data_IF_361970255003
#
_entry.id   IF_361970255003
#
_cell.length_a   1.000
_cell.length_b   1.000
_cell.length_c   1.000
_cell.angle_alpha   90.00
_cell.angle_beta   90.00
_cell.angle_gamma   90.00
#
_symmetry.space_group_name_H-M   'P 1'
#
loop_
_entity.id
_entity.type
_entity.pdbx_description
1 polymer ?
#
# COMPACT_ATOMS: atom_id res chain seq x y z
N UNK A 1 5.17 -6.42 -5.68
CA UNK A 1 5.61 -5.54 -4.94
C UNK A 1 6.31 -5.82 -3.96
N UNK A 2 7.36 -6.54 -3.41
CA UNK A 2 8.16 -6.91 -2.35
C UNK A 2 9.81 -6.36 -3.08
N UNK A 3 9.67 -7.17 -4.56
CA UNK A 3 10.74 -7.34 -5.38
C UNK A 3 11.20 -5.82 -5.78
N UNK A 4 10.41 -5.17 -6.51
CA UNK A 4 10.48 -3.83 -6.87
C UNK A 4 10.97 -2.91 -5.71
N UNK A 5 10.62 -3.09 -4.49
CA UNK A 5 10.62 -2.07 -3.83
C UNK A 5 12.29 -2.73 -2.78
N UNK A 6 12.21 -3.64 -2.64
CA UNK A 6 13.92 -4.23 -2.99
C UNK A 6 15.04 -3.51 -3.28
N UNK A 7 14.40 -3.54 -5.05
CA UNK A 7 15.44 -3.45 -6.20
C UNK A 7 15.77 -1.61 -6.04
N UNK A 8 14.60 -0.71 -5.74
CA UNK A 8 14.56 0.42 -5.20
C UNK A 8 15.09 0.97 -4.23
N UNK A 9 15.25 0.14 -3.06
CA UNK A 9 16.03 0.30 -2.00
C UNK A 9 17.65 -0.16 -1.86
N UNK A 10 18.18 -0.91 -2.89
CA UNK A 10 19.69 -1.28 -3.09
C UNK A 10 19.89 -0.38 -4.32
N UNK A 11 19.24 0.23 -5.45
CA UNK A 11 19.56 0.49 -6.56
C UNK A 11 19.92 2.30 -6.54
N UNK A 12 18.55 2.45 -5.68
CA UNK A 12 18.54 4.07 -5.54
C UNK A 12 18.74 4.78 -3.96
N UNK A 13 18.64 3.89 -3.32
CA UNK A 13 19.24 4.32 -1.82
C UNK A 13 20.02 3.95 -0.91
N UNK A 14 20.54 3.21 -2.05
CA UNK A 14 22.49 2.74 -1.74
C UNK A 14 22.25 1.51 -0.84
N UNK A 15 21.31 1.01 -0.39
CA UNK A 15 21.00 -0.23 0.60
C UNK A 15 22.07 -1.34 0.19
N UNK A 16 22.22 -1.88 1.33
CA UNK A 16 22.93 -3.50 1.61
C UNK A 16 21.47 -4.52 1.04
N UNK A 17 21.53 -5.68 0.81
CA UNK A 17 20.92 -6.91 0.59
C UNK A 17 20.11 -7.29 1.67
N UNK A 18 20.89 -7.11 2.67
CA UNK A 18 20.55 -7.36 4.25
C UNK A 18 19.20 -6.17 4.75
N UNK A 19 19.59 -5.03 4.98
CA UNK A 19 19.25 -3.97 4.83
C UNK A 19 17.63 -3.73 4.21
N UNK A 20 17.92 -3.88 2.99
CA UNK A 20 16.68 -3.80 1.82
C UNK A 20 15.73 -4.68 2.28
N UNK A 21 16.18 -5.74 2.16
CA UNK A 21 15.00 -7.17 2.50
C UNK A 21 14.76 -7.21 4.31
N UNK A 22 15.02 -6.59 4.66
CA UNK A 22 14.54 -6.31 6.33
C UNK A 22 13.68 -4.80 6.17
N UNK A 23 13.55 -4.22 5.62
CA UNK A 23 13.17 -2.63 5.40
C UNK A 23 11.64 -3.44 4.74
N UNK A 24 11.76 -3.79 3.38
CA UNK A 24 10.35 -4.33 2.89
C UNK A 24 9.39 -5.42 3.58
N UNK A 25 10.53 -6.47 4.43
CA UNK A 25 9.50 -7.06 5.19
C UNK A 25 9.37 -6.34 6.83
N UNK A 26 9.71 -5.02 7.19
CA UNK A 26 9.56 -4.46 8.40
C UNK A 26 7.99 -3.55 7.46
N UNK A 27 8.41 -2.82 6.83
CA UNK A 27 7.23 -2.09 5.94
C UNK A 27 5.25 -2.97 5.82
N UNK A 28 5.82 -4.60 5.01
CA UNK A 28 5.34 -5.56 4.67
C UNK A 28 4.48 -5.71 6.11
N UNK A 29 5.18 -6.00 7.25
CA UNK A 29 4.19 -6.46 8.59
C UNK A 29 3.33 -5.89 9.01
N UNK A 30 4.03 -3.69 8.73
CA UNK A 30 3.18 -2.63 9.22
C UNK A 30 2.22 -2.65 8.76
N UNK A 31 1.61 -2.84 7.25
CA UNK A 31 0.41 -2.76 6.46
C UNK A 31 -0.43 -3.62 7.43
N UNK A 32 0.12 -5.26 7.70
CA UNK A 32 -0.81 -6.02 8.17
C UNK A 32 -0.85 -5.22 9.81
N UNK A 33 0.43 -4.96 10.72
CA UNK A 33 -0.13 -4.66 11.62
C UNK A 33 -1.23 -3.43 12.04
N UNK A 34 -0.71 -2.22 11.26
CA UNK A 34 -1.79 -1.39 10.85
C UNK A 34 -3.25 -1.57 10.03
N UNK A 35 -3.86 -2.69 9.91
CA UNK A 35 -4.76 -3.31 9.43
C UNK A 35 -5.78 -3.56 10.83
N UNK A 36 -4.90 -3.87 11.84
CA UNK A 36 -6.27 -4.17 13.32
C UNK A 36 -6.20 -3.19 14.00
N UNK A 37 -5.54 -2.08 14.05
CA UNK A 37 -5.90 -0.93 14.29
C UNK A 37 -7.00 -0.18 13.12
N UNK A 38 -6.91 0.05 12.41
CA UNK A 38 -7.88 0.26 10.97
C UNK A 38 -8.92 -0.24 11.54
N UNK A 39 -9.34 -1.60 11.50
CA UNK A 39 -10.19 -2.73 11.62
C UNK A 39 -10.75 -1.95 13.26
N UNK A 40 -10.02 -1.37 14.45
CA UNK A 40 -10.64 -1.31 15.67
C UNK A 40 -11.87 0.20 15.44
N UNK A 41 -10.63 1.49 15.08
CA UNK A 41 -10.82 2.32 15.12
C UNK A 41 -12.53 2.31 13.93
N UNK A 42 -12.30 1.82 12.89
CA UNK A 42 -13.84 2.31 11.94
C UNK A 42 -14.73 1.04 12.40
N UNK A 43 -14.99 0.05 13.80
CA UNK A 43 -15.97 -0.41 14.24
C UNK A 43 -15.85 0.36 15.91
N UNK A 44 -15.52 1.41 16.51
CA UNK A 44 -15.21 1.64 17.54
C UNK A 44 -15.33 2.91 17.72
N UNK A 45 -15.97 3.64 16.57
CA UNK A 45 -15.25 5.16 16.85
C UNK A 45 -16.23 5.93 15.16
N UNK A 46 -14.95 5.12 14.19
CA UNK A 46 -15.66 6.55 12.98
C UNK A 46 -16.43 5.82 12.04
N UNK A 47 -16.72 4.66 12.09
CA UNK A 47 -17.88 3.42 10.88
C UNK A 47 -16.95 3.20 10.33
N UNK A 48 -17.20 2.43 9.38
CA UNK A 48 -16.47 1.86 8.10
C UNK A 48 -16.27 3.00 6.59
N UNK A 49 -17.25 3.84 6.34
CA UNK A 49 -17.36 4.68 5.35
C UNK A 49 -16.15 5.95 6.02
N UNK A 50 -16.27 6.26 7.13
CA UNK A 50 -15.20 7.69 7.67
C UNK A 50 -13.72 6.76 7.51
N UNK A 51 -13.56 5.30 8.04
CA UNK A 51 -12.49 5.09 8.06
C UNK A 51 -11.68 4.72 6.81
N UNK A 52 -12.65 4.35 6.01
CA UNK A 52 -12.04 4.34 4.40
C UNK A 52 -11.63 5.35 4.12
N UNK A 53 -13.54 6.88 3.69
CA UNK A 53 -12.45 7.95 2.96
C UNK A 53 -11.47 8.70 3.68
N UNK A 54 -10.72 8.82 4.97
CA UNK A 54 -9.70 8.89 5.67
C UNK A 54 -8.56 8.64 5.81
N UNK A 55 -8.26 7.13 5.44
CA UNK A 55 -7.45 6.59 4.95
C UNK A 55 -7.22 6.32 3.83
N UNK A 56 -8.41 6.79 2.74
CA UNK A 56 -7.44 6.59 1.28
C UNK A 56 -7.17 7.89 1.24
N UNK A 57 -7.61 8.94 1.93
CA UNK A 57 -6.46 10.29 1.51
C UNK A 57 -5.30 10.41 2.13
N UNK A 58 -4.94 9.70 3.15
CA UNK A 58 -3.39 9.46 3.33
C UNK A 58 -2.86 8.53 2.73
N UNK A 59 -3.16 7.19 2.40
CA UNK A 59 -2.93 6.34 0.97
C UNK A 59 -2.26 7.74 -0.18
N UNK A 60 -3.20 8.07 -0.61
CA UNK A 60 -2.59 8.99 -1.84
C UNK A 60 -1.92 9.96 -1.52
N UNK A 61 -2.13 10.71 -0.37
CA UNK A 61 -0.68 11.32 0.63
C UNK A 61 0.43 10.78 -0.01
N UNK A 62 0.67 9.60 0.63
CA UNK A 62 1.76 8.81 1.20
C UNK A 62 2.50 8.28 -0.43
N UNK A 63 1.41 7.56 -1.35
CA UNK A 63 1.98 7.47 -2.92
C UNK A 63 2.68 8.74 -3.23
N UNK A 64 1.45 10.35 -3.34
CA UNK A 64 1.95 11.33 -3.83
C UNK A 64 3.57 11.86 -3.64
N UNK A 65 3.55 11.29 -1.86
CA UNK A 65 5.37 11.69 -1.97
C UNK A 65 6.36 10.80 -2.20
N UNK A 66 5.91 9.48 -2.35
CA UNK A 66 6.53 8.55 -3.02
C UNK A 66 6.97 9.21 -4.64
N UNK A 67 5.88 9.55 -5.11
CA UNK A 67 6.07 9.68 -6.13
C UNK A 67 7.04 10.68 -6.69
N UNK A 68 6.87 12.00 -5.83
CA UNK A 68 7.48 13.37 -6.04
C UNK A 68 9.14 12.65 -5.54
N UNK A 69 9.55 11.72 -4.45
CA UNK A 69 10.86 11.31 -4.42
C UNK A 69 11.29 10.85 -5.58
N UNK A 70 10.75 10.36 -5.86
CA UNK A 70 11.24 9.38 -7.21
C UNK A 70 11.89 9.93 -8.71
N UNK A 71 11.00 10.74 -8.55
CA UNK A 71 10.57 11.62 -9.94
C UNK A 71 11.25 13.23 -9.73
N UNK A 72 11.05 14.00 -8.71
CA UNK A 72 11.95 15.15 -8.50
C UNK A 72 13.56 14.94 -8.89
N UNK A 73 14.50 15.57 -10.01
CA UNK A 73 15.68 15.70 -9.44
C UNK A 73 16.09 16.00 -8.64
N UNK A 74 15.89 17.03 -7.68
CA UNK A 74 16.70 17.25 -6.58
C UNK A 74 16.11 16.35 -5.30
N UNK A 75 15.14 15.74 -5.25
CA UNK A 75 14.80 14.72 -4.40
C UNK A 75 15.64 13.22 -4.99
N UNK A 76 15.96 13.20 -6.21
CA UNK A 76 16.46 11.86 -6.60
C UNK A 76 17.98 11.89 -5.96
N UNK A 77 18.41 11.10 -5.49
CA UNK A 77 19.85 10.92 -4.76
C UNK A 77 21.03 10.59 -6.06
N UNK A 78 21.51 11.61 -6.07
CA UNK A 78 23.06 11.46 -6.81
C UNK A 78 23.73 10.18 -6.83
N UNK A 79 23.75 9.32 -8.10
CA UNK A 79 24.35 8.10 -8.39
C UNK A 79 25.87 8.25 -8.72
N UNK A 80 26.81 7.82 -8.24
CA UNK A 80 28.37 8.03 -8.93
C UNK A 80 28.02 6.48 -9.94
N UNK A 81 29.02 6.91 -10.82
CA UNK A 81 29.32 6.18 -11.98
C UNK A 81 29.49 4.73 -11.92
N UNK A 82 29.56 4.45 -10.29
CA UNK A 82 29.59 2.86 -9.87
C UNK A 82 28.62 2.44 -9.69
N UNK A 83 27.27 2.79 -9.87
CA UNK A 83 26.03 2.40 -9.11
C UNK A 83 25.74 2.57 -8.00
N UNK A 84 26.29 3.42 -7.08
CA UNK A 84 26.39 3.48 -6.04
C UNK A 84 25.83 5.16 -5.59
N UNK A 85 24.37 4.99 -5.49
CA UNK A 85 23.93 6.20 -5.02
C UNK A 85 24.03 6.62 -3.44
N UNK A 86 24.13 7.72 -2.95
CA UNK A 86 24.64 8.37 -1.91
C UNK A 86 23.50 9.27 -1.16
N UNK A 87 21.97 8.76 -0.47
CA UNK A 87 20.73 9.85 -0.46
C UNK A 87 21.33 10.61 0.63
N UNK A 88 20.93 11.81 0.66
CA UNK A 88 20.83 12.54 1.97
C UNK A 88 19.63 12.15 2.93
N UNK A 89 20.20 12.47 4.39
CA UNK A 89 19.42 12.05 5.06
C UNK A 89 17.60 12.42 5.30
N UNK A 90 17.24 13.49 4.27
CA UNK A 90 16.19 14.36 3.78
C UNK A 90 15.59 13.26 2.61
N UNK A 91 16.46 12.89 1.92
CA UNK A 91 15.78 12.01 0.88
C UNK A 91 15.02 10.38 1.19
N UNK A 92 16.35 9.98 2.29
CA UNK A 92 16.00 8.45 2.39
C UNK A 92 14.66 9.38 3.37
N UNK A 93 14.74 9.86 4.47
CA UNK A 93 13.39 10.36 5.43
C UNK A 93 12.24 10.62 4.05
N UNK A 94 11.83 11.20 3.32
CA UNK A 94 10.63 11.24 2.43
C UNK A 94 10.46 10.23 1.60
N UNK A 95 11.56 9.41 1.63
CA UNK A 95 10.72 7.78 1.09
C UNK A 95 10.48 7.38 2.23
N UNK A 96 10.59 7.21 3.36
CA UNK A 96 10.55 5.90 4.82
C UNK A 96 8.94 6.74 5.16
N UNK A 97 8.44 8.02 5.01
CA UNK A 97 7.92 9.15 5.46
C UNK A 97 6.52 8.59 4.42
N UNK A 98 6.88 8.41 3.47
CA UNK A 98 6.19 8.17 1.83
C UNK A 98 5.70 6.35 2.31
N UNK A 99 6.33 5.44 2.26
CA UNK A 99 5.94 4.23 2.78
C UNK A 99 5.27 3.92 3.78
N UNK A 100 5.82 4.15 5.31
CA UNK A 100 4.83 4.31 6.55
C UNK A 100 3.72 4.94 6.05
N UNK A 101 3.02 5.95 5.65
CA UNK A 101 2.23 6.50 5.25
C UNK A 101 1.20 5.78 4.46
N UNK A 102 1.92 5.35 3.24
CA UNK A 102 0.72 4.39 2.42
C UNK A 102 0.51 3.18 3.53
N UNK A 103 1.71 2.41 4.37
CA UNK A 103 1.48 1.12 4.94
C UNK A 103 -0.16 1.98 6.21
N UNK A 104 -0.23 2.95 6.71
CA UNK A 104 -0.98 3.50 7.60
C UNK A 104 -2.47 2.93 6.49
N UNK A 105 -2.35 4.48 5.71
CA UNK A 105 -3.03 4.20 4.31
C UNK A 105 -3.62 2.78 3.71
N UNK A 106 -2.89 2.01 4.22
CA UNK A 106 -3.62 0.38 3.83
C UNK A 106 -4.34 -0.37 4.90
N UNK A 107 -3.73 0.02 5.98
CA UNK A 107 -4.21 -0.61 7.11
C UNK A 107 -5.45 -0.15 7.49
N UNK A 108 -6.24 0.78 7.42
CA UNK A 108 -7.73 1.85 7.15
C UNK A 108 -8.55 0.80 6.48
N UNK A 109 -7.95 0.63 5.08
CA UNK A 109 -8.59 0.74 3.80
C UNK A 109 -9.17 -0.95 3.96
N UNK A 110 -8.30 -1.88 3.98
CA UNK A 110 -8.27 -3.13 3.66
C UNK A 110 -8.81 -3.74 4.64
N UNK A 111 -9.09 -3.85 5.71
CA UNK A 111 -10.29 -4.33 7.03
C UNK A 111 -12.02 -3.95 6.40
N UNK A 112 -11.87 -2.61 6.23
CA UNK A 112 -13.25 -2.13 6.04
C UNK A 112 -13.97 -2.05 4.72
N UNK A 113 -12.80 -2.46 3.42
CA UNK A 113 -13.92 -2.21 2.03
C UNK A 113 -14.29 -3.71 1.89
N UNK A 114 -13.92 -4.91 2.11
CA UNK A 114 -14.92 -5.84 1.87
C UNK A 114 -15.96 -6.02 2.64
N UNK A 115 -16.26 -5.48 4.14
CA UNK A 115 -17.37 -5.74 5.10
C UNK A 115 -18.40 -4.39 4.56
N UNK A 116 -18.15 -3.04 3.82
CA UNK A 116 -18.49 -2.15 3.57
C UNK A 116 -19.05 -2.76 2.23
N UNK A 117 -18.68 -3.34 1.59
CA UNK A 117 -19.47 -3.94 0.24
C UNK A 117 -20.49 -4.43 0.49
N UNK A 118 -20.28 -5.48 1.63
CA UNK A 118 -21.46 -6.69 2.32
C UNK A 118 -22.66 -6.15 3.14
N UNK A 119 -22.10 -4.45 3.44
CA UNK A 119 -23.49 -4.07 3.91
C UNK A 119 -24.32 -3.56 2.83
N UNK A 120 -23.88 -3.25 1.49
CA UNK A 120 -24.66 -2.68 0.63
C UNK A 120 -25.33 -4.12 0.04
N UNK A 121 -25.74 -5.03 0.80
CA UNK A 121 -26.89 -6.21 0.23
C UNK A 121 -27.61 -6.79 1.63
N UNK A 122 -29.12 -6.59 1.28
CA UNK A 122 -29.64 -6.93 2.06
C UNK A 122 -29.93 -8.76 2.20
N UNK A 123 -29.88 -9.47 3.65
CA UNK A 123 -29.36 -10.52 3.91
C UNK A 123 -30.98 -11.41 4.36
N UNK A 124 -31.87 -10.82 3.94
CA UNK A 124 -33.17 -10.87 4.24
C UNK A 124 -34.07 -11.27 2.72
N UNK A 125 -33.41 -10.65 2.00
CA UNK A 125 -33.62 -10.52 0.52
C UNK A 125 -32.75 -11.75 -0.18
N UNK A 126 -33.44 -12.92 -0.80
CA UNK A 126 -32.90 -14.27 -1.39
C UNK A 126 -32.09 -13.53 -2.77
N UNK A 127 -32.62 -12.73 -3.49
CA UNK A 127 -32.39 -12.47 -4.60
C UNK A 127 -30.94 -11.49 -4.08
N UNK A 128 -30.76 -10.63 -3.16
CA UNK A 128 -29.54 -9.48 -3.05
C UNK A 128 -28.55 -10.46 -2.25
N UNK A 129 -29.38 -11.64 -1.58
CA UNK A 129 -28.19 -12.75 -1.06
C UNK A 129 -27.20 -13.71 -2.16
N UNK A 130 -27.67 -13.86 -3.00
CA UNK A 130 -27.04 -14.49 -4.24
C UNK A 130 -26.51 -13.49 -5.30
N UNK A 131 -26.95 -12.09 -4.95
CA UNK A 131 -26.18 -11.10 -5.62
C UNK A 131 -24.76 -10.52 -5.13
N UNK A 132 -24.74 -10.86 -3.58
CA UNK A 132 -23.90 -10.71 -2.78
C UNK A 132 -22.86 -11.44 -3.07
N UNK A 133 -23.23 -12.64 -3.22
CA UNK A 133 -22.43 -13.92 -3.66
C UNK A 133 -21.37 -13.28 -5.06
N UNK A 134 -22.23 -13.26 -5.90
CA UNK A 134 -21.85 -12.93 -7.02
C UNK A 134 -20.73 -11.79 -7.23
N UNK A 135 -21.00 -10.59 -5.95
CA UNK A 135 -19.99 -9.68 -5.95
C UNK A 135 -18.67 -10.11 -5.27
N UNK A 136 -19.10 -10.90 -4.84
CA UNK A 136 -17.31 -11.05 -4.14
C UNK A 136 -16.76 -12.21 -4.53
N UNK A 137 -17.15 -12.93 -5.64
CA UNK A 137 -17.14 -13.68 -6.71
C UNK A 137 -15.60 -13.00 -7.58
N UNK A 138 -16.38 -11.76 -8.21
CA UNK A 138 -16.14 -10.85 -9.04
C UNK A 138 -14.88 -9.99 -8.37
N UNK A 139 -15.10 -9.73 -6.90
CA UNK A 139 -13.94 -8.73 -6.51
C UNK A 139 -12.78 -9.96 -6.19
N UNK A 140 -13.07 -10.86 -5.58
CA UNK A 140 -11.81 -11.34 -5.45
C UNK A 140 -10.85 -12.12 -6.52
N UNK A 141 -11.66 -12.90 -7.73
CA UNK A 141 -10.93 -12.64 -9.44
C UNK A 141 -10.53 -11.06 -9.44
N UNK A 142 -11.34 -10.28 -9.35
CA UNK A 142 -10.69 -8.70 -9.59
C UNK A 142 -8.77 -8.45 -9.03
N UNK A 143 -8.90 -9.01 -8.03
CA UNK A 143 -7.98 -8.83 -6.72
C UNK A 143 -6.61 -9.64 -6.96
N UNK A 144 -7.15 -10.53 -7.69
CA UNK A 144 -6.09 -11.87 -8.12
C UNK A 144 -5.76 -11.54 -9.62
N UNK A 145 -6.35 -10.83 -10.34
CA UNK A 145 -6.00 -10.65 -11.54
C UNK A 145 -4.78 -9.22 -11.48
N UNK A 146 -5.35 -7.99 -10.41
CA UNK A 146 -4.56 -7.12 -10.31
C UNK A 146 -3.05 -7.61 -9.38
N UNK A 147 -3.26 -8.58 -8.37
CA UNK A 147 -2.10 -8.78 -8.01
C UNK A 147 -1.25 -9.90 -9.27
N UNK A 148 -1.22 -10.38 -10.20
CA UNK A 148 -1.00 -10.81 -11.60
C UNK A 148 -0.45 -9.84 -12.29
N UNK A 149 -1.18 -9.08 -12.58
CA UNK A 149 -0.47 -7.95 -13.44
C UNK A 149 0.73 -7.15 -12.11
N UNK A 150 -0.12 -6.83 -10.96
CA UNK A 150 1.25 -5.89 -10.12
C UNK A 150 2.55 -7.19 -10.45
N UNK A 151 2.22 -8.00 -9.88
CA UNK A 151 3.54 -9.03 -10.12
C UNK A 151 4.27 -8.96 -11.43
N UNK A 152 3.43 -9.43 -12.49
CA UNK A 152 4.74 -9.26 -13.81
C UNK A 152 4.62 -7.74 -14.26
N UNK A 153 3.57 -7.68 -14.97
CA UNK A 153 3.85 -6.03 -16.36
C UNK A 153 4.47 -4.64 -15.17
N UNK A 154 3.94 -4.39 -14.06
CA UNK A 154 4.31 -3.49 -13.28
C UNK A 154 6.02 -3.43 -12.50
N UNK A 155 6.60 -4.68 -12.67
CA UNK A 155 7.78 -5.02 -12.80
C UNK A 155 8.99 -4.59 -13.61
N UNK A 156 7.97 -4.39 -14.83
CA UNK A 156 9.50 -3.71 -15.66
C UNK A 156 8.99 -2.43 -16.50
N UNK A 157 7.93 -2.05 -16.17
CA UNK A 157 7.65 -0.66 -15.84
C UNK A 157 8.81 -0.14 -15.16
#
# INVERSE_FOLDING_TARGET
MSANLGNFMLDNMGMNNTTAANSVTNWGGTCYATTLIGAFLADAYLGRFWTIASFVTIYIIGLGLLTVAASVKALVPTCAAKGVCDPTAGQTAAVFVGLYLVALGTGGIKPCVSSFGADQFDENDDGERRSKSSFFNWFYLSINIGALVASSVMVYV
#
